data_IF_850802571810
#
_entry.id   IF_850802571810
#
_cell.length_a   1.000
_cell.length_b   1.000
_cell.length_c   1.000
_cell.angle_alpha   90.00
_cell.angle_beta   90.00
_cell.angle_gamma   90.00
#
_symmetry.space_group_name_H-M   'P 1'
#
loop_
_entity.id
_entity.type
_entity.pdbx_description
1 polymer ?
#
# COMPACT_ATOMS: atom_id res chain seq x y z
N UNK A 1 -29.44 -7.40 36.24
CA UNK A 1 -28.39 -7.98 35.86
C UNK A 1 -29.39 -7.80 34.17
N UNK A 2 -28.65 -6.83 33.20
CA UNK A 2 -28.79 -6.69 31.59
C UNK A 2 -28.02 -7.74 31.09
N UNK A 3 -28.83 -8.63 29.96
CA UNK A 3 -28.65 -9.43 29.59
C UNK A 3 -27.68 -8.70 28.16
N UNK A 4 -26.51 -9.23 28.15
CA UNK A 4 -25.93 -8.14 27.11
C UNK A 4 -26.43 -8.91 25.45
N UNK A 5 -26.42 -8.16 24.45
CA UNK A 5 -27.07 -8.66 23.51
C UNK A 5 -25.80 -9.28 22.53
N UNK A 6 -26.18 -9.96 21.62
CA UNK A 6 -25.40 -10.97 20.74
C UNK A 6 -24.50 -10.16 19.72
N UNK A 7 -22.76 -10.41 20.16
CA UNK A 7 -22.30 -10.44 19.18
C UNK A 7 -22.45 -10.42 17.80
N UNK A 8 -22.23 -8.60 17.14
CA UNK A 8 -22.09 -8.25 15.95
C UNK A 8 -20.70 -8.73 15.35
N UNK A 9 -21.10 -9.54 13.94
CA UNK A 9 -19.67 -9.68 13.34
C UNK A 9 -18.91 -8.73 13.42
N UNK A 10 -17.58 -8.53 13.88
CA UNK A 10 -16.71 -7.63 14.08
C UNK A 10 -16.23 -7.45 12.45
N UNK A 11 -16.34 -6.32 11.99
CA UNK A 11 -16.08 -6.03 10.67
C UNK A 11 -14.25 -6.45 10.80
N UNK A 12 -14.48 -7.26 9.53
CA UNK A 12 -12.89 -8.00 9.44
C UNK A 12 -12.18 -7.07 8.84
N UNK A 13 -10.96 -6.45 9.99
CA UNK A 13 -9.95 -5.76 9.89
C UNK A 13 -8.68 -6.43 8.36
N UNK A 14 -8.53 -5.56 7.23
CA UNK A 14 -7.85 -6.09 6.04
C UNK A 14 -6.60 -6.96 6.45
N UNK A 15 -6.86 -8.24 6.00
CA UNK A 15 -5.58 -8.90 6.71
C UNK A 15 -4.57 -8.59 5.45
N UNK A 16 -3.18 -8.70 5.88
CA UNK A 16 -1.93 -8.22 4.92
C UNK A 16 -1.59 -9.60 4.05
N UNK A 17 -1.53 -9.36 3.23
CA UNK A 17 -1.21 -10.19 1.87
C UNK A 17 0.22 -10.66 1.99
N UNK A 18 1.31 -9.92 2.60
CA UNK A 18 2.91 -10.11 1.96
C UNK A 18 3.60 -9.02 3.30
N UNK A 19 5.06 -9.57 3.45
CA UNK A 19 5.62 -8.68 4.46
C UNK A 19 6.12 -7.38 3.88
N UNK A 20 6.36 -6.17 4.93
CA UNK A 20 6.82 -4.93 4.27
C UNK A 20 8.36 -5.18 4.26
N UNK A 21 8.54 -5.34 4.88
CA UNK A 21 10.53 -5.21 5.39
C UNK A 21 10.47 -4.21 5.91
N UNK A 22 11.84 -3.56 5.61
CA UNK A 22 12.15 -2.00 5.90
C UNK A 22 11.23 -1.12 5.09
N UNK A 23 10.11 -0.19 5.91
CA UNK A 23 9.77 0.82 5.05
C UNK A 23 10.60 1.78 4.72
N UNK A 24 10.65 2.61 3.75
CA UNK A 24 11.70 3.59 3.67
C UNK A 24 10.45 4.58 2.91
N UNK A 25 10.89 6.22 2.76
CA UNK A 25 10.54 7.29 1.63
C UNK A 25 11.59 7.95 0.98
N UNK A 26 11.14 8.17 -0.23
CA UNK A 26 12.08 9.48 -0.60
C UNK A 26 11.67 11.08 -0.37
N UNK A 27 12.79 11.28 -0.53
CA UNK A 27 12.39 13.16 -0.03
C UNK A 27 11.48 13.66 -0.84
N UNK A 28 11.36 13.62 -2.37
CA UNK A 28 9.98 13.94 -3.06
C UNK A 28 8.87 13.23 -2.23
N UNK A 29 8.55 12.32 -2.35
CA UNK A 29 7.37 11.78 -1.59
C UNK A 29 7.29 12.30 -0.26
N UNK A 30 8.19 12.60 0.87
CA UNK A 30 8.19 13.12 1.74
C UNK A 30 7.44 14.91 1.86
N UNK A 31 7.67 15.45 1.08
CA UNK A 31 7.71 17.02 0.75
C UNK A 31 6.27 16.96 -0.27
N UNK A 32 5.62 16.04 -0.92
CA UNK A 32 4.46 15.64 -1.36
C UNK A 32 3.55 15.51 -0.22
N UNK A 33 4.08 14.63 0.27
CA UNK A 33 2.87 14.35 1.60
C UNK A 33 2.79 15.36 2.59
N UNK A 34 3.98 16.01 3.13
CA UNK A 34 3.51 17.31 3.68
C UNK A 34 2.84 18.16 3.24
N UNK A 35 2.47 18.38 1.80
CA UNK A 35 1.98 19.63 1.26
C UNK A 35 0.63 19.02 1.11
N UNK A 36 0.54 18.00 1.08
CA UNK A 36 -1.31 17.55 0.93
C UNK A 36 -0.84 16.98 2.22
N UNK A 37 -0.75 17.49 3.41
CA UNK A 37 -1.70 17.18 4.96
C UNK A 37 -1.50 15.39 4.60
N UNK A 38 -0.87 14.53 3.61
CA UNK A 38 -1.09 13.01 3.61
C UNK A 38 -0.52 12.12 4.94
N UNK A 39 -1.03 11.23 5.25
CA UNK A 39 -0.59 10.11 6.09
C UNK A 39 0.08 9.14 5.40
N UNK A 40 1.41 8.83 5.18
CA UNK A 40 1.97 7.59 4.59
C UNK A 40 1.16 6.65 4.92
N UNK A 41 0.49 6.66 6.29
CA UNK A 41 0.08 5.10 6.50
C UNK A 41 -0.73 4.49 5.27
N UNK A 42 -1.74 5.52 5.20
CA UNK A 42 -2.81 4.94 4.72
C UNK A 42 -2.26 4.51 3.48
N UNK A 43 -1.72 4.47 2.80
CA UNK A 43 -0.99 3.77 1.37
C UNK A 43 -0.31 3.36 1.58
N UNK A 44 0.56 2.27 2.72
CA UNK A 44 1.59 1.23 3.28
C UNK A 44 0.21 0.09 3.26
N UNK A 45 -1.28 0.28 4.06
CA UNK A 45 -2.27 -0.28 4.50
C UNK A 45 -2.65 -0.50 2.94
N UNK A 46 -3.44 -0.18 2.62
CA UNK A 46 -3.82 -0.56 0.89
C UNK A 46 -2.79 -1.37 0.41
N UNK A 47 -1.56 -0.91 0.19
CA UNK A 47 -0.79 -1.78 -0.82
C UNK A 47 -0.62 -3.19 0.39
N UNK A 48 -0.19 -3.28 1.34
CA UNK A 48 -0.21 -4.50 1.92
C UNK A 48 -1.41 -5.13 2.18
N UNK A 49 -2.90 -4.51 1.65
CA UNK A 49 -3.67 -5.69 1.97
C UNK A 49 -4.57 -5.88 0.36
N UNK A 50 -3.33 -5.16 -0.54
CA UNK A 50 -3.85 -6.04 -1.85
C UNK A 50 -4.65 -4.28 -2.70
N UNK A 51 -4.83 -3.36 -2.51
CA UNK A 51 -5.40 -2.32 -2.52
C UNK A 51 -4.56 -1.61 -3.68
N UNK A 52 -4.37 -1.82 -4.88
CA UNK A 52 -2.77 -1.55 -5.87
C UNK A 52 -3.19 -0.16 -6.18
N UNK A 53 -4.54 0.43 -6.06
CA UNK A 53 -4.94 1.79 -6.57
C UNK A 53 -5.00 1.90 -7.80
N UNK A 54 -4.61 3.24 -8.56
CA UNK A 54 -4.44 2.74 -10.16
C UNK A 54 -3.88 1.79 -11.33
N UNK A 55 -4.13 0.67 -11.09
CA UNK A 55 -3.46 -0.06 -11.65
C UNK A 55 -4.03 -0.24 -13.47
N UNK A 56 -3.36 -0.39 -14.49
CA UNK A 56 -4.18 -1.38 -15.15
C UNK A 56 -4.63 -3.02 -14.59
N UNK A 57 -4.94 -3.90 -15.58
CA UNK A 57 -5.15 -5.19 -14.90
C UNK A 57 -4.44 -6.18 -15.60
N UNK A 58 -3.22 -6.18 -16.43
CA UNK A 58 -1.66 -6.41 -16.05
C UNK A 58 -1.16 -6.25 -15.01
N UNK A 59 -1.47 -4.89 -14.81
CA UNK A 59 -0.15 -5.05 -13.75
C UNK A 59 -0.94 -5.12 -12.15
N UNK A 60 -1.79 -5.10 -12.29
CA UNK A 60 -2.30 -6.19 -11.30
C UNK A 60 -1.99 -7.59 -10.79
N UNK A 61 -2.54 -8.38 -12.38
CA UNK A 61 -1.71 -9.48 -12.13
C UNK A 61 0.00 -9.88 -12.16
N UNK A 62 0.48 -8.80 -12.22
CA UNK A 62 1.89 -9.09 -11.90
C UNK A 62 1.81 -8.96 -10.78
N UNK A 63 1.38 -7.91 -9.76
CA UNK A 63 1.22 -8.31 -8.67
C UNK A 63 0.97 -9.44 -7.66
N UNK A 64 -0.03 -10.22 -8.52
CA UNK A 64 -1.17 -11.07 -7.67
C UNK A 64 0.11 -12.62 -8.31
N UNK A 65 1.30 -12.70 -9.56
CA UNK A 65 1.77 -13.52 -9.97
C UNK A 65 3.42 -13.57 -9.19
N UNK A 66 3.23 -12.37 -8.18
CA UNK A 66 4.66 -11.10 -7.25
C UNK A 66 4.38 -11.99 -6.22
N UNK A 67 2.82 -11.98 -5.91
CA UNK A 67 2.37 -12.81 -4.55
C UNK A 67 2.78 -14.35 -4.36
N UNK A 68 2.62 -15.49 -5.47
CA UNK A 68 2.97 -16.50 -5.88
C UNK A 68 4.08 -16.84 -6.11
N UNK A 69 4.67 -16.18 -6.69
CA UNK A 69 6.11 -16.69 -7.35
C UNK A 69 7.88 -15.48 -7.05
N UNK A 70 6.97 -15.02 -5.58
CA UNK A 70 8.54 -13.71 -5.51
C UNK A 70 8.72 -12.96 -6.19
N UNK A 71 8.09 -12.18 -6.83
CA UNK A 71 8.03 -10.77 -7.42
C UNK A 71 7.76 -9.72 -7.18
N UNK A 72 7.94 -8.49 -7.07
CA UNK A 72 8.15 -7.21 -6.89
C UNK A 72 6.03 -7.01 -6.88
N UNK A 73 6.13 -6.19 -5.73
CA UNK A 73 4.80 -5.50 -5.65
C UNK A 73 4.81 -4.31 -6.36
N UNK A 74 3.48 -3.88 -6.56
CA UNK A 74 3.77 -2.34 -7.21
C UNK A 74 2.24 -2.05 -6.82
N UNK A 75 2.59 -0.78 -6.17
CA UNK A 75 0.52 0.18 -6.23
C UNK A 75 0.94 1.84 -6.81
N UNK A 76 0.30 2.27 -7.27
CA UNK A 76 -0.11 3.85 -7.54
C UNK A 76 -1.00 4.36 -7.36
N UNK A 77 -0.49 5.44 -6.66
CA UNK A 77 -2.10 6.28 -5.83
C UNK A 77 -2.08 7.88 -6.15
N UNK A 78 -2.93 8.42 -5.87
CA UNK A 78 -2.75 9.61 -6.00
C UNK A 78 -3.07 10.56 -4.76
N UNK A 79 -2.13 11.66 -4.73
CA UNK A 79 -2.31 12.24 -3.65
C UNK A 79 -3.95 13.44 -3.51
N UNK A 80 -4.15 14.61 -2.70
CA UNK A 80 -5.50 15.51 -2.47
C UNK A 80 -4.76 16.33 -3.48
N UNK A 81 -3.52 16.41 -4.10
CA UNK A 81 -3.62 17.66 -4.90
C UNK A 81 -3.34 16.84 -6.80
N UNK A 82 -3.72 15.71 -6.92
CA UNK A 82 -2.98 14.33 -7.99
C UNK A 82 -1.85 14.37 -8.64
N UNK A 83 -0.65 14.37 -7.03
CA UNK A 83 0.15 14.23 -7.34
C UNK A 83 0.00 12.41 -7.39
N UNK A 84 0.73 12.13 -8.09
CA UNK A 84 1.13 10.18 -8.25
C UNK A 84 2.11 10.24 -7.69
N UNK A 85 2.27 9.31 -6.64
CA UNK A 85 3.16 8.21 -5.83
C UNK A 85 3.05 7.03 -6.53
N UNK A 86 4.58 5.86 -6.35
CA UNK A 86 4.42 4.96 -6.13
C UNK A 86 4.46 4.36 -4.73
N UNK A 87 4.24 3.11 -4.58
CA UNK A 87 4.40 2.24 -3.59
C UNK A 87 4.99 0.85 -3.88
N UNK A 88 6.29 0.60 -3.65
CA UNK A 88 6.64 -0.59 -4.25
C UNK A 88 7.20 -1.42 -3.25
N UNK A 89 7.43 -2.57 -3.04
CA UNK A 89 7.73 -3.76 -2.02
C UNK A 89 9.00 -4.66 -3.29
N UNK A 90 9.82 -4.89 -2.81
CA UNK A 90 11.01 -6.02 -3.27
C UNK A 90 10.86 -7.06 -3.15
N UNK A 91 11.12 -7.80 -4.67
CA UNK A 91 10.70 -9.19 -4.99
C UNK A 91 11.06 -10.46 -3.36
N UNK A 92 12.14 -10.35 -2.65
CA UNK A 92 12.59 -10.69 -1.48
C UNK A 92 11.99 -9.87 -0.01
N UNK A 93 10.86 -8.79 -0.55
CA UNK A 93 10.19 -8.93 0.80
C UNK A 93 10.77 -8.06 1.95
N UNK A 94 12.68 -7.46 1.18
CA UNK A 94 13.29 -6.93 2.53
C UNK A 94 13.19 -5.08 2.43
N UNK A 95 11.84 -4.83 1.59
CA UNK A 95 12.41 -3.43 1.94
C UNK A 95 10.78 -2.95 0.88
N UNK A 96 9.76 -1.89 1.80
CA UNK A 96 9.28 -1.35 0.85
C UNK A 96 9.47 0.36 0.47
N UNK A 97 9.51 0.78 -0.40
CA UNK A 97 9.72 2.37 -0.72
C UNK A 97 8.54 3.21 -1.41
N UNK A 98 8.05 4.18 -0.14
CA UNK A 98 7.23 4.92 -0.98
C UNK A 98 8.02 5.92 -1.85
N UNK A 99 8.03 6.36 -3.10
CA UNK A 99 8.46 7.36 -4.00
C UNK A 99 7.53 8.11 -5.07
N UNK A 100 8.23 9.11 -5.05
CA UNK A 100 7.35 9.75 -6.91
C UNK A 100 8.05 8.85 -7.94
N UNK A 101 6.99 8.61 -9.00
CA UNK A 101 7.29 8.15 -10.18
C UNK A 101 8.88 8.69 -11.21
N UNK A 102 8.95 10.16 -10.86
CA UNK A 102 10.44 10.43 -11.29
C UNK A 102 11.75 9.70 -10.88
N UNK A 103 11.41 9.67 -9.49
CA UNK A 103 12.29 8.79 -8.58
C UNK A 103 12.86 7.27 -8.68
N UNK A 104 12.03 7.45 -9.21
CA UNK A 104 12.02 5.69 -10.18
C UNK A 104 12.82 5.34 -11.46
#
# INVERSE_FOLDING_TARGET
MKEREPNQPAEEEPTPLFELGQVVATQGFLDAAFRTGTNPYEYIQRHVTGDWGQLCEEDKQMNQDGLDHAGRIFSMYHLSDETKIYVITEWDRSVTTLLLPSEY
#
